data_IF_123264853816
#
_entry.id   IF_123264853816
#
_cell.length_a   1.000
_cell.length_b   1.000
_cell.length_c   1.000
_cell.angle_alpha   90.00
_cell.angle_beta   90.00
_cell.angle_gamma   90.00
#
_symmetry.space_group_name_H-M   'P 1'
#
loop_
_entity.id
_entity.type
_entity.pdbx_description
1 polymer ?
#
# COMPACT_ATOMS: atom_id res chain seq x y z
N UNK A 1 0.91 -16.17 9.06
CA UNK A 1 0.05 -14.89 7.67
C UNK A 1 1.81 -14.60 7.06
N UNK A 2 1.76 -14.80 5.81
CA UNK A 2 2.72 -14.32 4.63
C UNK A 2 2.81 -12.51 4.88
N UNK A 3 4.40 -12.07 4.50
CA UNK A 3 4.50 -11.23 4.52
C UNK A 3 4.22 -10.73 3.11
N UNK A 4 3.78 -9.77 2.65
CA UNK A 4 3.92 -9.52 1.17
C UNK A 4 5.31 -9.17 0.76
N UNK A 5 6.10 -10.35 0.42
CA UNK A 5 7.79 -9.72 -0.72
C UNK A 5 7.37 -9.09 -1.20
N UNK A 6 7.50 -7.70 -1.34
CA UNK A 6 6.97 -5.99 -1.92
C UNK A 6 8.38 -6.06 -3.16
N UNK A 7 9.44 -7.55 -3.17
CA UNK A 7 10.91 -6.99 -3.39
C UNK A 7 10.88 -7.17 -4.47
N UNK A 8 10.33 -8.27 -5.52
CA UNK A 8 10.73 -9.04 -6.62
C UNK A 8 10.10 -8.18 -8.56
N UNK A 9 9.07 -7.71 -8.02
CA UNK A 9 8.25 -7.83 -9.68
C UNK A 9 7.35 -6.60 -9.91
N UNK A 10 7.56 -5.55 -9.33
CA UNK A 10 7.37 -4.35 -9.17
C UNK A 10 7.74 -2.99 -9.75
N UNK A 11 7.42 -2.90 -11.40
CA UNK A 11 7.76 -1.81 -12.65
C UNK A 11 7.97 -0.39 -11.27
N UNK A 12 9.29 0.20 -11.01
CA UNK A 12 9.53 0.94 -9.93
C UNK A 12 9.33 2.19 -10.81
N UNK A 13 8.96 2.09 -12.23
CA UNK A 13 8.96 3.61 -13.11
C UNK A 13 8.24 4.78 -12.20
N UNK A 14 6.72 4.02 -11.34
CA UNK A 14 6.23 5.54 -10.53
C UNK A 14 6.70 5.85 -9.77
N UNK A 15 6.72 7.06 -9.49
CA UNK A 15 7.05 7.65 -8.02
C UNK A 15 5.91 7.43 -6.68
N UNK A 16 4.66 7.43 -7.36
CA UNK A 16 3.25 7.88 -6.66
C UNK A 16 2.47 7.13 -7.42
N UNK A 17 2.09 5.60 -6.46
CA UNK A 17 1.04 4.65 -6.50
C UNK A 17 -0.61 4.48 -6.07
N UNK A 18 -1.59 4.65 -6.78
CA UNK A 18 -2.43 4.24 -6.05
C UNK A 18 -2.90 2.86 -5.09
N UNK A 19 -2.51 2.91 -3.33
CA UNK A 19 -3.19 1.98 -2.94
C UNK A 19 -4.14 1.51 -2.12
N UNK A 20 -4.53 0.30 -2.37
CA UNK A 20 -5.66 -0.62 -1.27
C UNK A 20 -5.33 -0.70 0.04
N UNK A 21 -6.36 -0.25 0.93
CA UNK A 21 -5.73 -0.55 2.17
C UNK A 21 -7.21 -1.05 2.82
N UNK A 22 -7.21 -1.94 3.21
CA UNK A 22 -8.31 -3.09 4.38
C UNK A 22 -8.04 -2.77 5.51
N UNK A 23 -9.16 -3.29 6.08
CA UNK A 23 -9.43 -3.43 7.78
C UNK A 23 -9.27 -4.68 8.22
N UNK A 24 -8.52 -4.99 9.55
CA UNK A 24 -8.29 -6.52 9.78
C UNK A 24 -9.80 -6.82 10.58
N UNK A 25 -10.40 -6.01 11.08
CA UNK A 25 -11.65 -6.61 11.83
C UNK A 25 -13.33 -6.40 10.85
N UNK A 26 -12.71 -5.73 9.54
CA UNK A 26 -14.19 -5.16 8.79
C UNK A 26 -14.06 -5.10 7.07
N UNK A 27 -14.78 -5.65 6.80
CA UNK A 27 -14.66 -5.76 4.99
C UNK A 27 -14.27 -4.09 4.46
N UNK A 28 -14.71 -2.79 5.51
CA UNK A 28 -14.15 -1.90 4.81
C UNK A 28 -12.72 -1.87 4.18
N UNK A 29 -12.75 -0.70 2.71
CA UNK A 29 -11.35 -0.66 2.09
C UNK A 29 -11.93 0.83 1.88
N UNK A 30 -10.19 1.47 1.74
CA UNK A 30 -10.12 2.67 1.72
C UNK A 30 -8.79 2.54 0.12
N UNK A 31 -8.93 3.83 -0.97
CA UNK A 31 -7.97 4.08 -1.35
C UNK A 31 -7.06 5.09 -0.91
N UNK A 32 -5.80 5.02 -0.70
CA UNK A 32 -5.05 6.35 -0.55
C UNK A 32 -3.35 6.36 -1.46
N UNK A 33 -2.84 7.57 -1.66
CA UNK A 33 -1.56 7.41 -2.45
C UNK A 33 -0.26 6.71 -1.77
N UNK A 34 0.85 6.73 -1.95
CA UNK A 34 1.43 6.09 -1.35
C UNK A 34 2.97 6.36 -2.57
N UNK A 35 4.15 7.05 -1.99
CA UNK A 35 5.28 7.20 -2.83
C UNK A 35 5.89 5.56 -2.75
N UNK A 36 6.91 4.68 -3.39
CA UNK A 36 7.41 3.96 -3.64
C UNK A 36 8.87 4.46 -2.54
N UNK A 37 8.97 3.73 -1.87
CA UNK A 37 10.59 3.81 -1.34
C UNK A 37 11.40 2.31 -1.43
N UNK A 38 12.47 2.72 -0.77
CA UNK A 38 13.51 1.43 -0.64
C UNK A 38 12.71 0.72 0.57
N UNK A 39 12.26 1.05 1.59
CA UNK A 39 11.85 0.74 3.02
C UNK A 39 10.37 0.47 2.31
N UNK A 40 9.70 0.30 1.38
CA UNK A 40 8.23 0.06 0.28
C UNK A 40 7.36 1.50 0.54
N UNK A 41 6.30 1.40 0.65
CA UNK A 41 4.82 2.12 0.11
C UNK A 41 5.26 3.13 1.46
N UNK A 42 5.68 4.29 1.73
CA UNK A 42 5.39 5.41 2.34
C UNK A 42 3.29 5.99 2.00
N UNK A 43 2.48 6.37 2.90
CA UNK A 43 1.73 7.23 2.26
C UNK A 43 1.53 8.47 2.37
N UNK A 44 1.30 9.14 1.28
CA UNK A 44 1.86 10.63 0.95
C UNK A 44 0.74 11.22 2.42
N UNK A 45 -0.47 11.48 2.23
CA UNK A 45 -1.25 12.36 2.74
C UNK A 45 -1.99 11.96 4.27
N UNK A 46 -2.26 10.60 4.38
CA UNK A 46 -2.70 9.75 5.31
C UNK A 46 -1.81 8.83 6.48
N UNK A 47 -2.02 8.06 7.00
CA UNK A 47 -1.39 6.89 7.77
C UNK A 47 -2.47 5.98 7.93
N UNK A 48 -1.83 4.69 8.02
CA UNK A 48 -2.41 3.69 8.90
C UNK A 48 -2.62 3.42 9.67
N UNK A 49 -4.32 3.42 10.31
CA UNK A 49 -4.53 3.13 11.72
C UNK A 49 -4.26 1.58 11.97
N UNK A 50 -3.88 1.17 13.16
CA UNK A 50 -3.88 0.12 14.05
C UNK A 50 -4.33 -1.43 13.19
N UNK A 51 -5.08 -0.80 12.86
CA UNK A 51 -6.02 -2.30 12.15
C UNK A 51 -6.27 -2.01 10.56
N UNK A 52 -5.38 -0.99 9.98
CA UNK A 52 -5.48 -0.92 8.44
C UNK A 52 -4.23 -1.89 7.95
N UNK A 53 -4.29 -2.16 7.22
CA UNK A 53 -3.25 -2.81 6.00
C UNK A 53 -3.39 -2.50 5.01
N UNK A 54 -2.15 -2.27 4.02
CA UNK A 54 -1.95 -2.23 2.80
C UNK A 54 -2.38 -3.50 1.75
N UNK A 55 -3.07 -3.96 1.08
CA UNK A 55 -3.15 -5.30 -0.03
C UNK A 55 -2.93 -5.26 -0.89
N UNK A 56 -2.99 -4.30 -1.72
CA UNK A 56 -2.62 -3.89 -3.25
C UNK A 56 -2.21 -2.93 -3.63
N UNK A 57 -1.88 -2.36 -4.82
CA UNK A 57 -1.72 -1.15 -5.36
C UNK A 57 -2.66 -1.04 -6.87
N UNK A 58 -2.45 0.32 -7.39
CA UNK A 58 -2.84 0.39 -9.11
C UNK A 58 -1.33 1.04 -9.89
N UNK A 59 -0.85 0.16 -10.42
CA UNK A 59 0.36 1.26 -11.50
C UNK A 59 -0.49 1.92 -12.52
N UNK A 60 -0.62 3.17 -12.80
CA UNK A 60 -1.37 3.87 -13.92
C UNK A 60 0.16 3.44 -15.08
#
# INVERSE_FOLDING_TARGET
MKFIDLEDNTPKNSRIYLVCIGQVFNTNTRKAYADWTENGFILVDTILFNDEYVFGFYSE
#
